data_IF_414740147044
#
_entry.id   IF_414740147044
#
_cell.length_a   1.000
_cell.length_b   1.000
_cell.length_c   1.000
_cell.angle_alpha   90.00
_cell.angle_beta   90.00
_cell.angle_gamma   90.00
#
_symmetry.space_group_name_H-M   'P 1'
#
loop_
_entity.id
_entity.type
_entity.pdbx_description
1 polymer ?
#
# COMPACT_ATOMS: atom_id res chain seq x y z
N UNK A 1 18.80 3.38 20.13
CA UNK A 1 18.49 3.29 18.99
C UNK A 1 16.58 2.85 19.12
N UNK A 2 16.00 3.93 18.89
CA UNK A 2 14.42 4.03 18.89
C UNK A 2 14.44 2.54 17.50
N UNK A 3 12.94 1.62 18.59
CA UNK A 3 12.31 -0.02 17.47
C UNK A 3 11.89 1.12 16.65
N UNK A 4 12.91 0.82 15.19
CA UNK A 4 11.40 0.65 13.84
C UNK A 4 10.46 0.22 13.49
N UNK A 5 9.37 0.53 15.09
CA UNK A 5 8.52 -0.48 14.90
C UNK A 5 7.83 -0.18 13.11
N UNK A 6 8.25 -1.24 12.20
CA UNK A 6 7.56 -1.33 10.81
C UNK A 6 6.38 -0.87 10.95
N UNK A 7 5.38 0.27 10.63
CA UNK A 7 4.28 0.83 10.59
C UNK A 7 3.54 -0.84 9.80
N UNK A 8 2.91 -1.06 11.19
CA UNK A 8 2.11 -2.13 10.95
C UNK A 8 0.51 -1.51 10.09
N UNK A 9 0.37 -2.58 8.99
CA UNK A 9 -0.72 -1.49 7.87
C UNK A 9 -1.99 -2.49 8.33
N UNK A 10 -2.60 -2.11 9.88
CA UNK A 10 -4.33 -3.00 10.05
C UNK A 10 -5.01 -2.39 8.93
N UNK A 11 -6.18 -3.33 9.17
CA UNK A 11 -7.34 -3.08 8.46
C UNK A 11 -8.23 -1.66 8.66
N UNK A 12 -7.87 -0.57 9.91
CA UNK A 12 -8.32 0.67 9.99
C UNK A 12 -7.66 1.46 8.98
N UNK A 13 -6.44 1.26 8.93
CA UNK A 13 -4.97 2.37 8.49
C UNK A 13 -5.53 2.02 6.69
N UNK A 14 -5.85 0.43 6.31
CA UNK A 14 -5.86 0.36 4.59
C UNK A 14 -7.82 1.26 4.48
N UNK A 15 -8.40 0.83 5.48
CA UNK A 15 -9.37 1.77 4.82
C UNK A 15 -9.45 3.70 5.05
N UNK A 16 -8.91 3.82 5.47
CA UNK A 16 -8.33 5.46 6.18
C UNK A 16 -7.68 5.65 4.76
N UNK A 17 -6.43 4.82 4.32
CA UNK A 17 -6.02 4.99 3.08
C UNK A 17 -6.60 5.77 1.98
N UNK A 18 -7.33 4.05 1.44
CA UNK A 18 -8.38 3.85 0.76
C UNK A 18 -8.96 5.81 0.32
N UNK A 19 -10.12 5.77 1.08
CA UNK A 19 -10.79 6.63 1.81
C UNK A 19 -10.42 8.11 1.64
N UNK A 20 -8.81 8.41 1.94
CA UNK A 20 -8.20 9.46 1.78
C UNK A 20 -7.91 9.84 0.27
N UNK A 21 -7.27 8.40 -0.49
CA UNK A 21 -7.21 8.47 -1.65
C UNK A 21 -8.56 8.88 -2.53
N UNK A 22 -9.42 8.60 -2.05
CA UNK A 22 -11.28 8.57 -2.88
C UNK A 22 -11.64 10.19 -3.04
N UNK A 23 -11.39 10.73 -1.29
CA UNK A 23 -11.33 11.96 -0.91
C UNK A 23 -10.52 12.95 -2.05
N UNK A 24 -8.96 12.61 -2.46
CA UNK A 24 -7.77 13.23 -2.64
C UNK A 24 -8.17 13.93 -4.31
N UNK A 25 -9.11 12.65 -4.70
CA UNK A 25 -9.42 13.11 -6.18
C UNK A 25 -9.03 12.21 -7.46
N UNK A 26 -9.32 10.91 -7.56
CA UNK A 26 -9.08 10.27 -9.09
C UNK A 26 -8.03 9.97 -9.19
N UNK A 27 -7.81 8.63 -9.29
CA UNK A 27 -7.51 7.62 -9.66
C UNK A 27 -5.87 7.77 -10.82
N UNK A 28 -5.60 9.44 -11.25
CA UNK A 28 -4.85 9.72 -12.42
C UNK A 28 -4.29 10.62 -12.05
N UNK A 29 -4.39 11.26 -10.49
CA UNK A 29 -3.83 12.43 -9.94
C UNK A 29 -3.50 12.71 -8.38
N UNK A 30 -3.04 11.20 -8.30
CA UNK A 30 -3.03 10.86 -7.16
C UNK A 30 -1.84 11.90 -6.22
N UNK A 31 -1.80 12.76 -5.24
CA UNK A 31 -0.81 13.11 -4.93
C UNK A 31 -0.40 12.62 -3.26
N UNK A 32 0.23 11.61 -3.69
CA UNK A 32 0.66 10.95 -2.31
C UNK A 32 1.30 11.89 -1.02
N UNK A 33 1.55 12.76 -1.27
CA UNK A 33 2.16 14.08 -0.17
C UNK A 33 0.88 14.55 0.40
N UNK A 34 -0.03 15.04 0.03
CA UNK A 34 -1.23 15.36 0.60
C UNK A 34 -1.56 14.00 1.45
N UNK A 35 -2.06 13.32 0.79
CA UNK A 35 -2.90 11.84 1.42
C UNK A 35 -1.68 10.94 2.72
N UNK A 36 -0.69 11.29 2.43
CA UNK A 36 0.72 11.17 3.98
C UNK A 36 -0.13 12.58 4.92
N UNK A 37 0.20 13.55 4.39
CA UNK A 37 -0.56 14.38 5.56
C UNK A 37 -1.66 14.36 6.07
N UNK A 38 -2.75 13.94 4.97
CA UNK A 38 -4.21 13.38 5.99
C UNK A 38 -4.10 12.34 6.85
N UNK A 39 -3.15 11.03 6.49
CA UNK A 39 -2.66 10.25 7.37
C UNK A 39 -1.79 10.70 8.93
N UNK A 40 -0.91 11.60 8.62
CA UNK A 40 -0.72 12.38 9.70
C UNK A 40 -1.73 13.00 10.78
N UNK A 41 -2.35 13.61 9.89
CA UNK A 41 -3.65 14.29 10.82
C UNK A 41 -4.29 13.50 11.52
N UNK A 42 -4.75 11.84 11.26
CA UNK A 42 -5.66 10.97 11.86
C UNK A 42 -4.70 10.16 12.48
N UNK A 43 -3.62 10.79 13.17
CA UNK A 43 -2.57 10.28 14.13
C UNK A 43 -1.40 8.77 13.09
N UNK A 44 -1.82 9.02 12.18
CA UNK A 44 -0.44 7.83 11.21
C UNK A 44 0.88 8.26 10.89
N UNK A 45 1.77 7.82 11.56
CA UNK A 45 2.91 8.09 10.75
C UNK A 45 3.61 7.25 9.61
N UNK A 46 2.72 7.32 8.38
CA UNK A 46 3.10 6.87 7.38
C UNK A 46 3.86 7.68 6.46
N UNK A 47 4.82 7.18 5.71
CA UNK A 47 5.23 8.22 4.62
C UNK A 47 4.64 7.82 3.36
N UNK A 48 4.74 9.07 2.19
CA UNK A 48 3.60 9.59 1.16
C UNK A 48 4.57 8.07 0.27
N UNK A 49 5.33 7.65 0.18
CA UNK A 49 6.43 6.36 -0.62
C UNK A 49 5.50 5.08 0.33
N UNK A 50 4.94 4.88 1.89
CA UNK A 50 4.54 3.53 2.43
C UNK A 50 3.19 3.63 1.58
N UNK A 51 2.70 5.07 1.64
CA UNK A 51 0.92 4.95 1.28
C UNK A 51 1.08 4.49 -0.44
N UNK A 52 2.02 4.65 -1.32
CA UNK A 52 1.72 4.41 -2.84
C UNK A 52 2.31 2.45 -2.83
N UNK A 53 3.03 2.80 -1.60
CA UNK A 53 3.14 0.99 -1.70
C UNK A 53 2.49 -0.14 -1.47
N UNK A 54 1.66 0.80 -0.58
CA UNK A 54 0.06 -0.16 0.20
C UNK A 54 -0.83 -0.36 -0.93
N UNK A 55 -0.68 1.15 -1.30
CA UNK A 55 -1.81 1.33 -2.31
C UNK A 55 -1.34 0.09 -3.59
N UNK A 56 -0.42 0.20 -4.26
CA UNK A 56 -0.09 -0.64 -5.08
C UNK A 56 -0.28 -2.46 -4.77
N UNK A 57 -0.02 -2.60 -3.74
CA UNK A 57 0.29 -3.97 -3.18
C UNK A 57 -1.60 -4.05 -3.12
N UNK A 58 -2.94 -3.30 -2.59
CA UNK A 58 -3.92 -3.33 -2.81
C UNK A 58 -4.47 -4.00 -3.92
N UNK A 59 -4.12 -2.76 -5.18
CA UNK A 59 -4.44 -2.98 -6.56
C UNK A 59 -3.78 -4.74 -6.89
N UNK A 60 -2.78 -4.85 -6.90
CA UNK A 60 -2.26 -6.57 -7.02
C UNK A 60 -3.33 -7.16 -6.81
N UNK A 61 -3.54 -7.47 -5.18
CA UNK A 61 -4.05 -8.37 -4.13
C UNK A 61 -5.79 -8.40 -4.86
N UNK A 62 -6.50 -7.02 -5.30
CA UNK A 62 -7.48 -6.99 -5.76
C UNK A 62 -7.92 -7.72 -7.03
N UNK A 63 -6.43 -7.15 -7.81
CA UNK A 63 -6.94 -8.06 -8.72
C UNK A 63 -6.12 -9.61 -9.28
N UNK A 64 -5.29 -9.88 -8.29
CA UNK A 64 -5.27 -11.56 -7.58
C UNK A 64 -6.19 -12.51 -7.54
N UNK A 65 -7.42 -11.58 -6.65
CA UNK A 65 -8.53 -12.07 -6.51
C UNK A 65 -9.56 -13.10 -7.09
N UNK A 66 -9.24 -12.69 -8.53
CA UNK A 66 -8.98 -13.33 -9.80
C UNK A 66 -8.90 -14.82 -9.69
N UNK A 67 -9.65 -15.78 -9.50
CA UNK A 67 -9.39 -17.57 -9.32
C UNK A 67 -8.07 -17.97 -10.55
N UNK A 68 -7.57 -16.81 -11.07
CA UNK A 68 -6.34 -17.28 -11.71
C UNK A 68 -4.99 -16.82 -11.65
N UNK A 69 -4.03 -17.47 -10.82
CA UNK A 69 -2.72 -17.64 -11.03
C UNK A 69 -2.15 -17.87 -9.47
N UNK A 70 -1.74 -18.90 -9.42
CA UNK A 70 -0.43 -19.11 -8.22
C UNK A 70 0.42 -18.08 -8.70
N UNK A 71 1.21 -17.71 -7.65
CA UNK A 71 2.37 -17.34 -7.24
C UNK A 71 3.99 -18.13 -8.06
N UNK A 72 3.80 -18.45 -8.80
CA UNK A 72 5.01 -19.22 -9.44
C UNK A 72 6.15 -18.25 -9.05
N UNK A 73 6.72 -18.42 -8.02
CA UNK A 73 7.90 -18.06 -7.59
C UNK A 73 9.50 -18.83 -8.45
N UNK A 74 9.27 -18.39 -9.86
CA UNK A 74 10.27 -18.85 -10.30
C UNK A 74 11.79 -18.15 -9.95
N UNK A 75 12.35 -18.85 -8.92
CA UNK A 75 13.74 -18.80 -8.88
C UNK A 75 14.27 -19.85 -9.57
N UNK A 76 14.67 -19.30 -11.08
CA UNK A 76 15.70 -20.26 -11.66
C UNK A 76 16.83 -21.29 -11.01
N UNK A 77 16.62 -22.06 -10.54
CA UNK A 77 17.75 -23.37 -10.17
C UNK A 77 18.03 -23.77 -11.98
N UNK A 78 18.94 -23.18 -12.93
CA UNK A 78 19.53 -23.77 -13.82
C UNK A 78 21.15 -23.98 -13.55
N UNK A 79 20.60 -25.46 -12.57
CA UNK A 79 22.46 -26.22 -12.81
C UNK A 79 23.31 -26.27 -14.54
N UNK A 80 24.24 -26.47 -14.57
CA UNK A 80 25.26 -27.44 -15.04
C UNK A 80 25.60 -29.32 -14.08
#
# INVERSE_FOLDING_TARGET
MPPRTGSQWDHKSDKDLLLTIIDTGALKGIDWKAIAERMVAKGYTFTHEACRQHFQKIRKEARSDSPASTPTHARASSTP
#
